data_IF_139602708679
#
_entry.id   IF_139602708679
#
_cell.length_a   1.000
_cell.length_b   1.000
_cell.length_c   1.000
_cell.angle_alpha   90.00
_cell.angle_beta   90.00
_cell.angle_gamma   90.00
#
_symmetry.space_group_name_H-M   'P 1'
#
loop_
_entity.id
_entity.type
_entity.pdbx_description
1 polymer ?
#
# COMPACT_ATOMS: atom_id res chain seq x y z
N UNK A 1 -26.65 -18.21 -16.18
CA UNK A 1 -25.45 -19.41 -16.56
C UNK A 1 -24.17 -18.43 -16.71
N UNK A 2 -23.25 -18.66 -15.58
CA UNK A 2 -22.16 -17.93 -15.34
C UNK A 2 -20.83 -19.09 -15.95
N UNK A 3 -20.68 -18.17 -17.15
CA UNK A 3 -19.28 -19.04 -17.83
C UNK A 3 -18.43 -19.53 -17.42
N UNK A 4 -17.83 -20.61 -16.78
CA UNK A 4 -17.07 -20.68 -15.40
C UNK A 4 -15.66 -20.15 -16.77
N UNK A 5 -15.45 -19.46 -16.76
CA UNK A 5 -13.80 -18.68 -17.56
C UNK A 5 -12.83 -19.87 -16.83
N UNK A 6 -11.94 -20.58 -17.75
CA UNK A 6 -10.93 -21.59 -17.51
C UNK A 6 -9.98 -20.17 -16.72
N UNK A 7 -9.78 -21.06 -15.82
CA UNK A 7 -7.43 -20.21 -15.27
C UNK A 7 -6.92 -20.69 -16.81
N UNK A 8 -6.67 -19.24 -17.00
CA UNK A 8 -5.32 -19.34 -17.78
C UNK A 8 -3.59 -18.92 -17.14
N UNK A 9 -3.69 -18.41 -16.06
CA UNK A 9 -2.23 -17.87 -15.57
C UNK A 9 -3.00 -16.72 -15.39
N UNK A 10 -2.09 -15.84 -14.64
CA UNK A 10 -2.08 -14.50 -14.10
C UNK A 10 -1.08 -13.74 -15.66
N UNK A 11 -1.79 -13.30 -17.25
CA UNK A 11 -1.27 -12.93 -18.04
C UNK A 11 -1.27 -11.67 -18.14
N UNK A 12 -0.67 -10.65 -19.07
CA UNK A 12 -0.03 -9.60 -19.18
C UNK A 12 -1.01 -9.02 -18.83
N UNK A 13 -2.74 -9.03 -19.43
CA UNK A 13 -3.99 -7.94 -19.62
C UNK A 13 -4.31 -8.28 -18.19
N UNK A 14 -4.38 -9.24 -17.28
CA UNK A 14 -4.44 -9.27 -15.78
C UNK A 14 -4.07 -7.70 -15.23
N UNK A 15 -2.41 -7.69 -15.57
CA UNK A 15 -1.71 -6.19 -14.65
C UNK A 15 -1.72 -4.93 -15.83
N UNK A 16 -1.91 -4.87 -16.84
CA UNK A 16 -2.36 -3.76 -17.54
C UNK A 16 -3.64 -3.39 -17.49
N UNK A 17 -4.46 -3.89 -17.05
CA UNK A 17 -5.66 -3.69 -16.55
C UNK A 17 -6.25 -2.47 -15.62
N UNK A 18 -4.98 -2.92 -14.59
CA UNK A 18 -5.11 -2.02 -13.11
C UNK A 18 -3.89 -0.72 -13.90
N UNK A 19 -3.27 -0.39 -14.96
CA UNK A 19 -2.68 0.50 -15.34
C UNK A 19 -3.35 1.65 -16.08
N UNK A 20 -4.89 1.04 -17.14
CA UNK A 20 -5.79 1.87 -17.82
C UNK A 20 -7.14 2.40 -17.21
N UNK A 21 -6.80 3.78 -16.84
CA UNK A 21 -8.38 4.15 -16.13
C UNK A 21 -9.28 4.46 -17.28
N UNK A 22 -10.57 3.55 -17.34
CA UNK A 22 -11.57 3.41 -18.42
C UNK A 22 -12.01 2.43 -18.72
N UNK A 23 -11.59 1.04 -18.97
CA UNK A 23 -11.79 0.12 -19.31
C UNK A 23 -12.04 -1.00 -18.35
N UNK A 24 -13.74 -0.75 -17.94
CA UNK A 24 -14.49 -1.69 -16.73
C UNK A 24 -14.69 -3.23 -17.48
N UNK A 25 -14.42 -3.67 -18.22
CA UNK A 25 -14.01 -4.85 -18.70
C UNK A 25 -13.13 -5.26 -18.32
N UNK A 26 -11.76 -4.70 -18.91
CA UNK A 26 -10.61 -5.36 -18.50
C UNK A 26 -10.37 -5.92 -16.92
N UNK A 27 -10.96 -4.45 -15.89
CA UNK A 27 -10.60 -5.05 -14.73
C UNK A 27 -11.39 -6.05 -14.45
N UNK A 28 -12.69 -5.99 -14.79
CA UNK A 28 -13.27 -7.42 -14.21
C UNK A 28 -13.11 -8.74 -15.07
N UNK A 29 -12.27 -8.82 -16.19
CA UNK A 29 -11.59 -10.03 -16.53
C UNK A 29 -10.46 -10.02 -15.39
N UNK A 30 -9.81 -8.74 -15.22
CA UNK A 30 -8.62 -9.20 -14.53
C UNK A 30 -8.72 -9.98 -12.97
N UNK A 31 -9.79 -9.68 -12.74
CA UNK A 31 -10.55 -9.62 -11.09
C UNK A 31 -10.90 -10.83 -11.10
N UNK A 32 -11.73 -11.18 -12.50
CA UNK A 32 -11.99 -12.70 -12.76
C UNK A 32 -10.69 -13.51 -12.77
N UNK A 33 -9.67 -13.24 -13.18
CA UNK A 33 -8.68 -14.42 -13.22
C UNK A 33 -7.69 -14.32 -11.94
N UNK A 34 -7.85 -13.09 -11.09
CA UNK A 34 -7.48 -12.90 -9.61
C UNK A 34 -8.24 -13.74 -8.97
N UNK A 35 -9.47 -14.34 -8.91
CA UNK A 35 -10.44 -15.05 -8.22
C UNK A 35 -10.02 -16.23 -8.31
N UNK A 36 -9.49 -16.35 -9.65
CA UNK A 36 -9.84 -18.22 -10.09
C UNK A 36 -7.92 -18.46 -9.55
N UNK A 37 -7.06 -17.74 -9.12
CA UNK A 37 -5.69 -17.55 -9.16
C UNK A 37 -5.96 -18.25 -7.45
N UNK A 38 -6.87 -17.51 -7.11
CA UNK A 38 -6.82 -17.52 -5.18
C UNK A 38 -7.26 -18.96 -5.22
N UNK A 39 -8.58 -19.12 -5.58
CA UNK A 39 -9.18 -20.26 -6.13
C UNK A 39 -8.21 -21.97 -5.76
N UNK A 40 -7.04 -21.33 -6.70
CA UNK A 40 -5.96 -22.37 -7.31
C UNK A 40 -5.48 -22.18 -6.41
N UNK A 41 -4.85 -21.48 -6.32
CA UNK A 41 -3.47 -21.18 -5.00
C UNK A 41 -3.87 -22.14 -3.62
N UNK A 42 -5.23 -21.16 -3.10
CA UNK A 42 -5.47 -22.45 -1.71
C UNK A 42 -5.45 -23.66 -1.91
N UNK A 43 -6.30 -24.27 -3.09
CA UNK A 43 -6.48 -25.67 -3.37
C UNK A 43 -5.18 -26.44 -3.52
N UNK A 44 -3.92 -25.72 -4.10
CA UNK A 44 -2.64 -26.14 -4.06
C UNK A 44 -1.69 -26.12 -2.71
N UNK A 45 -2.32 -25.19 -1.77
CA UNK A 45 -1.45 -25.03 -0.19
C UNK A 45 -0.93 -25.97 0.44
N UNK A 46 -0.21 -26.80 0.69
CA UNK A 46 0.05 -27.52 1.48
C UNK A 46 -1.48 -27.59 2.93
N UNK A 47 -1.63 -28.61 3.49
CA UNK A 47 -2.96 -28.94 4.72
C UNK A 47 -2.75 -28.01 5.23
N UNK A 48 -1.07 -28.00 6.43
CA UNK A 48 -0.67 -27.19 7.57
C UNK A 48 -1.51 -25.54 6.72
N UNK A 49 -0.82 -24.96 5.82
CA UNK A 49 -1.14 -23.67 5.42
C UNK A 49 -2.83 -23.34 5.34
N UNK A 50 -3.23 -24.41 4.53
CA UNK A 50 -4.25 -24.24 4.07
C UNK A 50 -5.75 -24.26 5.93
N UNK A 51 -5.47 -24.83 6.61
CA UNK A 51 -5.35 -24.44 8.18
C UNK A 51 -5.28 -23.04 8.59
N UNK A 52 -4.34 -22.95 8.75
CA UNK A 52 -3.57 -21.19 9.28
C UNK A 52 -5.11 -19.91 8.30
N UNK A 53 -4.57 -20.64 7.16
CA UNK A 53 -5.62 -19.64 6.20
C UNK A 53 -7.10 -19.79 6.14
N UNK A 54 -8.10 -20.74 6.11
CA UNK A 54 -8.96 -21.26 6.18
C UNK A 54 -10.22 -20.22 5.35
N UNK A 55 -9.50 -18.95 5.14
CA UNK A 55 -10.47 -17.82 4.36
C UNK A 55 -9.38 -17.25 3.42
N UNK A 56 -10.40 -17.05 2.23
CA UNK A 56 -9.66 -16.74 0.98
C UNK A 56 -10.54 -16.12 -0.07
N UNK A 57 -10.44 -15.26 -1.13
CA UNK A 57 -11.05 -14.39 -1.65
C UNK A 57 -10.32 -13.18 -2.47
N UNK A 58 -11.05 -12.51 -2.84
CA UNK A 58 -11.47 -10.70 -3.47
C UNK A 58 -12.18 -9.88 -2.76
N UNK A 59 -11.15 -9.23 -2.72
CA UNK A 59 -11.95 -7.84 -2.45
C UNK A 59 -11.45 -7.16 -3.70
N UNK A 60 -13.15 -6.43 -3.49
CA UNK A 60 -13.20 -5.82 -4.96
C UNK A 60 -12.96 -4.69 -5.09
N UNK A 61 -13.44 -4.03 -3.62
CA UNK A 61 -12.93 -2.62 -2.94
C UNK A 61 -11.47 -2.00 -3.19
N UNK A 62 -10.70 -3.64 -2.72
CA UNK A 62 -9.26 -3.11 -2.74
C UNK A 62 -8.68 -3.52 -4.02
N UNK A 63 -9.17 -4.33 -4.66
CA UNK A 63 -9.19 -5.12 -5.70
C UNK A 63 -7.69 -5.62 -5.57
N UNK A 64 -7.84 -6.49 -4.73
CA UNK A 64 -6.91 -7.44 -4.36
C UNK A 64 -7.42 -8.85 -4.01
N UNK A 65 -6.69 -9.86 -4.08
CA UNK A 65 -7.13 -11.65 -3.27
C UNK A 65 -6.46 -11.56 -2.01
N UNK A 66 -7.09 -12.56 -1.09
CA UNK A 66 -5.92 -12.56 -0.02
C UNK A 66 -6.43 -14.23 0.24
N UNK A 67 -5.71 -14.22 1.34
CA UNK A 67 -5.41 -15.56 2.70
C UNK A 67 -5.05 -14.91 3.82
N UNK A 68 -6.53 -15.22 4.48
CA UNK A 68 -6.92 -14.64 5.72
C UNK A 68 -6.99 -15.98 7.18
N UNK A 69 -6.65 -16.01 8.39
CA UNK A 69 -6.21 -16.73 9.18
C UNK A 69 -8.01 -16.47 9.78
N UNK A 70 -8.62 -15.41 9.69
CA UNK A 70 -10.04 -15.15 10.04
C UNK A 70 -10.53 -14.53 8.80
N UNK A 71 -12.38 -14.45 9.13
CA UNK A 71 -12.99 -14.01 7.83
C UNK A 71 -12.80 -12.77 8.11
N UNK A 72 -12.99 -11.58 8.82
CA UNK A 72 -12.20 -10.11 8.45
C UNK A 72 -10.53 -10.26 8.86
N UNK A 73 -10.36 -9.62 7.83
CA UNK A 73 -8.25 -10.03 7.48
C UNK A 73 -7.93 -8.87 8.32
N UNK A 74 -8.83 -7.80 9.48
CA UNK A 74 -7.88 -6.84 9.71
C UNK A 74 -7.44 -7.73 10.91
N UNK A 75 -8.68 -8.53 11.49
CA UNK A 75 -8.51 -9.48 12.85
C UNK A 75 -7.20 -10.23 13.72
N UNK A 76 -6.47 -10.98 12.34
CA UNK A 76 -5.53 -11.47 12.28
C UNK A 76 -4.65 -11.27 11.25
N UNK A 77 -3.53 -12.50 10.99
CA UNK A 77 -2.50 -12.57 10.09
C UNK A 77 -3.28 -12.55 8.93
N UNK A 78 -3.02 -12.18 7.40
CA UNK A 78 -3.25 -12.32 6.34
C UNK A 78 -2.10 -11.80 5.12
N UNK A 79 -2.48 -12.96 3.74
CA UNK A 79 -1.73 -12.59 2.46
C UNK A 79 -2.42 -11.92 1.98
N UNK A 80 -2.29 -10.99 1.16
CA UNK A 80 -2.79 -10.29 -0.11
C UNK A 80 -1.94 -10.29 -0.97
N UNK A 81 -2.33 -10.32 -2.22
CA UNK A 81 -1.84 -10.44 -3.53
C UNK A 81 -1.87 -9.08 -4.67
N UNK A 82 -2.03 -8.37 -4.30
CA UNK A 82 -1.60 -7.06 -5.53
C UNK A 82 -1.06 -7.35 -6.86
N UNK A 83 -1.82 -7.41 -8.07
CA UNK A 83 -1.65 -7.03 -9.43
C UNK A 83 -1.59 -5.83 -9.53
N UNK A 84 -0.22 -5.54 -10.18
CA UNK A 84 -0.05 -3.87 -10.62
C UNK A 84 0.58 -3.81 -12.16
N UNK A 85 0.69 -2.84 -12.64
CA UNK A 85 1.03 -2.56 -14.42
C UNK A 85 2.35 -3.62 -14.16
N UNK A 86 3.72 -3.25 -13.77
CA UNK A 86 4.26 -3.65 -13.67
C UNK A 86 4.69 -4.71 -12.70
N UNK A 87 3.91 -5.04 -11.59
CA UNK A 87 4.35 -5.93 -10.47
C UNK A 87 3.18 -6.64 -9.91
N UNK A 88 3.77 -7.89 -9.45
CA UNK A 88 3.01 -8.45 -8.58
C UNK A 88 3.46 -8.65 -6.93
N UNK A 89 2.74 -8.12 -6.22
CA UNK A 89 3.31 -7.76 -4.78
C UNK A 89 2.51 -9.07 -4.23
N UNK A 90 3.01 -9.59 -3.34
CA UNK A 90 2.90 -10.73 -2.34
C UNK A 90 3.11 -9.92 -0.73
N UNK A 91 2.22 -9.80 0.35
CA UNK A 91 1.99 -8.98 1.21
C UNK A 91 1.82 -9.90 2.04
N UNK A 92 2.19 -10.47 3.42
CA UNK A 92 2.23 -10.79 4.62
C UNK A 92 2.37 -9.47 5.35
N UNK A 93 0.89 -9.38 6.25
CA UNK A 93 0.60 -8.01 6.86
C UNK A 93 -0.12 -9.05 8.76
N UNK A 94 0.46 -8.27 9.50
CA UNK A 94 -0.21 -8.56 10.93
C UNK A 94 -0.51 -7.14 11.55
N UNK A 95 -1.46 -6.58 12.04
CA UNK A 95 -2.37 -5.60 11.96
C UNK A 95 -2.86 -5.14 13.28
N UNK A 96 -3.58 -6.84 13.63
CA UNK A 96 -4.44 -6.56 14.94
C UNK A 96 -3.34 -6.67 16.21
N UNK A 97 -3.80 -5.37 17.38
CA UNK A 97 -3.09 -5.45 18.25
C UNK A 97 -2.84 -6.59 19.24
N UNK A 98 -3.81 -7.44 19.43
CA UNK A 98 -3.94 -8.46 20.19
C UNK A 98 -2.95 -9.53 19.63
N UNK A 99 -2.73 -9.98 18.41
CA UNK A 99 -2.01 -10.71 17.69
C UNK A 99 -0.68 -10.14 17.76
N UNK A 100 -0.08 -9.04 17.71
CA UNK A 100 0.85 -8.38 17.27
C UNK A 100 1.54 -8.15 19.10
N UNK A 101 0.91 -7.87 19.92
CA UNK A 101 1.61 -8.40 21.33
C UNK A 101 1.90 -9.46 21.54
N UNK A 102 1.00 -10.88 20.98
CA UNK A 102 1.64 -12.38 20.82
C UNK A 102 3.58 -12.67 20.05
N UNK A 103 2.89 -11.81 18.63
CA UNK A 103 3.76 -11.75 17.80
C UNK A 103 5.33 -11.07 18.39
N UNK A 104 5.78 -10.31 19.04
CA UNK A 104 6.56 -9.34 19.44
C UNK A 104 7.32 -10.02 20.33
N UNK A 105 6.33 -10.96 21.33
CA UNK A 105 7.17 -11.33 23.06
C UNK A 105 7.85 -12.75 21.92
N UNK A 106 6.71 -13.66 20.89
CA UNK A 106 7.25 -14.55 20.19
C UNK A 106 8.63 -14.71 19.71
N UNK A 107 8.61 -13.46 18.86
CA UNK A 107 9.66 -13.01 17.88
C UNK A 107 11.19 -12.71 19.32
N UNK A 108 10.94 -12.45 19.84
CA UNK A 108 11.94 -12.22 21.25
C UNK A 108 12.59 -12.98 21.80
N UNK A 109 11.65 -13.96 22.39
CA UNK A 109 11.58 -15.09 22.75
C UNK A 109 12.40 -16.15 22.19
N UNK A 110 12.27 -15.97 20.85
CA UNK A 110 13.04 -16.85 19.91
C UNK A 110 13.57 -16.15 18.58
N UNK A 111 14.33 -15.38 19.51
CA UNK A 111 15.28 -14.21 18.25
C UNK A 111 16.31 -15.10 17.69
N UNK A 112 17.00 -15.88 17.73
CA UNK A 112 17.92 -16.70 17.10
C UNK A 112 17.47 -18.14 15.96
N UNK A 113 16.03 -18.74 16.30
CA UNK A 113 15.08 -19.04 15.25
C UNK A 113 14.62 -18.71 14.47
N UNK A 114 13.78 -17.18 14.73
CA UNK A 114 13.78 -15.93 13.97
C UNK A 114 14.59 -15.23 13.41
N UNK A 115 15.36 -15.02 13.50
CA UNK A 115 16.53 -14.59 12.52
C UNK A 115 17.04 -15.63 11.52
N UNK A 116 17.44 -16.98 11.83
CA UNK A 116 17.33 -17.93 10.82
C UNK A 116 16.45 -18.25 9.61
N UNK A 117 15.27 -18.20 9.75
CA UNK A 117 14.03 -18.15 9.12
C UNK A 117 14.49 -16.70 8.26
N UNK A 118 14.49 -15.54 9.25
CA UNK A 118 14.69 -14.09 8.27
C UNK A 118 16.03 -14.36 7.43
N UNK A 119 17.07 -14.63 7.57
CA UNK A 119 17.81 -14.80 6.79
C UNK A 119 17.94 -15.83 5.45
N UNK A 120 16.80 -17.12 5.56
CA UNK A 120 16.51 -17.63 4.80
C UNK A 120 15.72 -17.22 3.18
N UNK A 121 15.22 -16.13 3.67
CA UNK A 121 14.40 -15.51 2.69
C UNK A 121 15.59 -15.12 1.52
N UNK A 122 14.78 -14.88 -0.18
CA UNK A 122 15.68 -14.06 -0.61
C UNK A 122 15.52 -12.68 -0.84
N UNK A 123 16.55 -12.20 -1.36
CA UNK A 123 16.70 -10.62 -0.94
C UNK A 123 15.79 -9.74 -1.84
N UNK A 124 14.73 -10.67 -2.06
CA UNK A 124 13.60 -9.30 -2.99
C UNK A 124 12.65 -9.43 -1.86
N UNK A 125 12.21 -10.03 -0.29
CA UNK A 125 11.68 -9.63 0.43
C UNK A 125 12.39 -8.80 1.51
N UNK A 126 11.18 -7.77 1.45
CA UNK A 126 11.31 -6.53 2.43
C UNK A 126 10.54 -6.33 3.58
N UNK A 127 11.08 -6.12 4.82
CA UNK A 127 10.04 -6.24 5.74
C UNK A 127 10.17 -4.79 6.55
N UNK A 128 9.24 -4.42 6.85
CA UNK A 128 8.75 -3.40 7.30
C UNK A 128 7.52 -3.16 8.75
N UNK A 129 8.46 -2.75 9.50
CA UNK A 129 7.72 -2.61 10.67
C UNK A 129 7.24 -0.60 11.09
N UNK A 130 6.12 -0.67 11.43
CA UNK A 130 5.76 0.99 11.52
C UNK A 130 4.99 0.97 13.26
N UNK A 131 5.41 2.48 13.16
CA UNK A 131 4.55 2.81 14.64
C UNK A 131 3.33 3.60 14.10
N UNK A 132 2.27 3.18 14.93
CA UNK A 132 1.40 3.98 14.01
C UNK A 132 0.38 4.34 15.47
N UNK A 133 0.07 5.72 15.59
CA UNK A 133 -0.62 6.63 16.82
C UNK A 133 -2.25 5.76 16.51
N UNK A 134 -3.01 5.26 17.81
CA UNK A 134 -4.61 5.24 17.62
C UNK A 134 -5.04 6.59 18.59
N UNK A 135 -5.40 7.26 17.26
CA UNK A 135 -5.72 8.81 17.74
C UNK A 135 -7.81 8.53 18.27
N UNK A 136 -7.73 9.08 19.98
CA UNK A 136 -9.06 8.78 20.52
C UNK A 136 -10.21 9.67 19.28
N UNK A 137 -11.32 8.82 18.56
CA UNK A 137 -12.41 9.23 17.92
C UNK A 137 -11.65 9.23 16.47
N UNK A 138 -11.06 8.34 15.85
CA UNK A 138 -10.42 8.01 14.75
C UNK A 138 -10.98 6.69 14.31
N UNK A 139 -11.47 6.24 13.51
CA UNK A 139 -11.27 4.75 13.71
C UNK A 139 -10.20 4.10 12.69
N UNK A 140 -9.49 4.82 12.43
CA UNK A 140 -7.75 4.33 11.53
C UNK A 140 -6.43 4.74 12.19
N UNK A 141 -5.57 3.66 12.67
CA UNK A 141 -4.37 4.19 12.57
C UNK A 141 -3.93 5.19 12.00
N UNK A 142 -3.25 6.19 12.54
CA UNK A 142 -2.06 7.26 11.88
C UNK A 142 -0.79 6.44 11.78
N UNK A 143 -0.22 6.65 10.84
CA UNK A 143 1.23 6.45 10.49
C UNK A 143 1.84 7.26 10.76
N UNK A 144 2.84 7.19 12.31
CA UNK A 144 3.67 8.51 12.73
C UNK A 144 5.72 7.92 11.96
N UNK A 145 5.68 7.01 12.17
CA UNK A 145 7.41 6.65 11.70
C UNK A 145 7.39 4.51 11.37
N UNK A 146 8.53 4.62 10.28
CA UNK A 146 8.83 3.75 10.20
C UNK A 146 9.65 2.61 11.68
N UNK A 147 9.72 1.76 11.88
CA UNK A 147 10.29 1.32 13.12
C UNK A 147 11.75 0.64 12.38
N UNK A 148 11.16 0.08 11.57
CA UNK A 148 12.30 -0.44 10.40
C UNK A 148 11.30 -0.83 8.93
N UNK A 149 12.04 -0.67 7.76
CA UNK A 149 12.10 -0.80 6.31
C UNK A 149 13.41 -0.78 5.71
N UNK A 150 13.74 -2.00 5.30
CA UNK A 150 14.48 -2.33 4.22
C UNK A 150 14.83 -3.91 3.95
N UNK A 151 15.50 -4.63 3.02
CA UNK A 151 15.56 -5.94 2.73
C UNK A 151 15.68 -6.90 4.05
N UNK A 152 14.80 -7.59 4.05
CA UNK A 152 14.97 -8.26 5.21
C UNK A 152 16.32 -9.33 5.43
N UNK A 153 17.03 -9.42 4.34
CA UNK A 153 18.12 -9.47 4.90
C UNK A 153 19.58 -8.84 5.47
N UNK A 154 18.90 -7.93 5.45
CA UNK A 154 20.28 -6.72 6.00
C UNK A 154 19.97 -6.57 7.50
N UNK A 155 18.67 -6.79 8.42
CA UNK A 155 18.49 -7.24 9.82
C UNK A 155 19.40 -8.03 10.20
N UNK A 156 20.13 -7.17 10.73
CA UNK A 156 21.53 -8.42 11.74
C UNK A 156 20.44 -8.29 13.18
N UNK A 157 21.23 -9.23 13.74
CA UNK A 157 20.65 -9.54 15.18
C UNK A 157 20.21 -8.68 16.02
N UNK A 158 21.15 -7.74 16.27
CA UNK A 158 21.43 -6.59 16.73
C UNK A 158 20.50 -5.42 17.06
N UNK A 159 20.43 -5.23 15.42
CA UNK A 159 18.88 -4.11 15.28
C UNK A 159 17.67 -4.95 15.20
N UNK A 160 17.49 -6.20 15.15
CA UNK A 160 16.49 -7.29 15.20
C UNK A 160 15.98 -7.01 16.90
N UNK A 161 16.98 -7.20 17.68
CA UNK A 161 16.37 -7.01 18.87
C UNK A 161 16.37 -6.42 20.11
N UNK A 162 16.99 -4.54 19.26
CA UNK A 162 16.83 -3.54 19.71
C UNK A 162 14.77 -3.26 18.97
N UNK A 163 14.80 -3.39 17.95
CA UNK A 163 13.85 -3.10 17.19
C UNK A 163 12.64 -3.56 17.48
N UNK A 164 12.47 -5.65 18.04
CA UNK A 164 11.15 -5.74 18.40
C UNK A 164 11.40 -5.90 19.76
N UNK A 165 12.53 -5.39 20.81
CA UNK A 165 11.86 -4.79 22.19
C UNK A 165 11.18 -3.54 21.82
N UNK A 166 11.59 -2.28 21.31
CA UNK A 166 10.54 -1.26 21.16
C UNK A 166 9.15 -1.60 20.51
N UNK A 167 8.83 -2.22 19.41
CA UNK A 167 7.86 -2.42 18.96
C UNK A 167 7.09 -3.27 19.94
N UNK A 168 7.52 -3.94 20.80
CA UNK A 168 6.61 -5.01 21.75
C UNK A 168 6.26 -3.97 23.25
N UNK A 169 7.06 -2.97 23.66
CA UNK A 169 7.45 -2.01 24.17
C UNK A 169 6.08 -0.82 23.94
N UNK A 170 6.04 -0.13 22.67
CA UNK A 170 5.24 0.65 21.91
C UNK A 170 3.91 -0.26 22.12
N UNK A 171 3.56 -1.84 21.44
CA UNK A 171 2.44 -1.88 21.49
C UNK A 171 1.37 -2.35 22.65
N UNK A 172 2.37 -2.32 23.64
CA UNK A 172 2.12 -2.18 25.08
C UNK A 172 0.89 -1.46 25.33
N UNK A 173 1.70 0.05 24.79
CA UNK A 173 0.93 1.87 25.21
C UNK A 173 -0.52 1.61 24.56
N UNK A 174 -1.40 1.80 25.31
CA UNK A 174 -2.89 2.15 24.58
C UNK A 174 -2.53 2.96 23.16
N UNK A 175 -1.81 4.15 23.32
CA UNK A 175 -1.93 5.30 22.62
C UNK A 175 -1.22 4.21 21.06
N UNK A 176 -0.65 3.65 20.77
CA UNK A 176 0.55 2.72 19.56
C UNK A 176 -0.23 1.90 19.74
N UNK A 177 0.08 1.46 18.25
CA UNK A 177 0.34 0.28 17.67
C UNK A 177 1.50 0.12 16.61
N UNK A 178 2.02 -1.21 16.39
CA UNK A 178 3.30 -1.35 15.39
C UNK A 178 3.06 -2.85 14.64
N UNK A 179 2.26 -2.62 13.71
CA UNK A 179 2.34 -3.76 12.40
C UNK A 179 3.27 -3.79 11.77
N UNK A 180 3.30 -4.94 11.70
CA UNK A 180 4.23 -5.68 10.92
C UNK A 180 4.48 -6.20 9.78
N UNK A 181 4.75 -5.92 8.45
CA UNK A 181 4.79 -5.99 6.95
C UNK A 181 6.10 -7.05 6.32
N UNK A 182 5.93 -8.17 5.77
CA UNK A 182 6.37 -8.66 5.20
C UNK A 182 5.95 -8.98 3.22
N UNK A 183 6.94 -8.19 2.59
CA UNK A 183 6.21 -7.81 1.20
C UNK A 183 7.39 -8.13 -0.04
N UNK A 184 7.48 -9.22 -0.70
CA UNK A 184 7.79 -9.59 -1.78
C UNK A 184 7.00 -8.95 -3.57
N UNK A 185 8.15 -7.79 -4.34
CA UNK A 185 7.54 -7.59 -5.58
C UNK A 185 8.63 -8.27 -6.49
N UNK A 186 7.42 -8.97 -7.50
CA UNK A 186 7.70 -9.69 -8.73
C UNK A 186 7.12 -8.94 -9.96
N UNK A 187 8.26 -9.30 -10.82
CA UNK A 187 7.84 -7.97 -11.94
C UNK A 187 6.76 -8.89 -12.77
N UNK A 188 5.40 -8.34 -13.24
CA UNK A 188 4.25 -8.73 -13.80
C UNK A 188 4.86 -9.55 -15.08
N UNK A 189 5.83 -8.93 -16.11
CA UNK A 189 6.42 -10.23 -17.10
C UNK A 189 6.74 -11.44 -16.31
N UNK A 190 7.48 -11.76 -15.29
CA UNK A 190 7.67 -12.83 -14.94
C UNK A 190 6.71 -13.79 -14.78
N UNK A 191 5.64 -12.95 -13.59
CA UNK A 191 4.65 -13.86 -13.31
C UNK A 191 3.67 -14.39 -14.40
N UNK A 192 3.38 -13.37 -15.45
CA UNK A 192 2.57 -13.63 -16.65
C UNK A 192 3.82 -14.78 -17.82
N UNK A 193 4.95 -15.18 -17.58
CA UNK A 193 5.81 -15.70 -17.96
C UNK A 193 5.32 -17.41 -17.83
N UNK A 194 4.79 -16.91 -16.45
CA UNK A 194 4.86 -18.45 -15.44
C UNK A 194 3.21 -19.14 -15.85
N UNK A 195 2.82 -18.69 -16.48
CA UNK A 195 1.26 -18.84 -17.19
C UNK A 195 0.18 -19.67 -16.16
N UNK A 196 0.11 -21.16 -16.44
CA UNK A 196 -0.83 -22.02 -15.63
C UNK A 196 -0.27 -22.34 -14.20
N UNK A 197 1.16 -22.42 -14.09
CA UNK A 197 2.20 -23.16 -12.76
C UNK A 197 2.33 -21.79 -12.15
N UNK A 198 1.94 -20.77 -12.39
CA UNK A 198 1.72 -19.38 -11.11
C UNK A 198 1.58 -20.25 -9.74
N UNK A 199 0.22 -20.64 -9.90
CA UNK A 199 -0.31 -20.83 -8.73
C UNK A 199 0.63 -22.46 -7.75
N UNK A 200 1.67 -23.36 -8.71
CA UNK A 200 2.40 -24.03 -8.05
C UNK A 200 3.50 -23.57 -7.16
N UNK A 201 4.05 -22.96 -8.50
CA UNK A 201 5.09 -22.00 -8.01
C UNK A 201 4.99 -21.08 -7.03
N UNK A 202 3.74 -20.30 -6.46
CA UNK A 202 3.48 -19.36 -5.69
C UNK A 202 3.46 -20.47 -4.08
N UNK A 203 2.33 -21.45 -4.63
CA UNK A 203 2.38 -22.44 -3.36
C UNK A 203 3.47 -23.25 -3.06
N UNK A 204 4.93 -23.44 -3.59
CA UNK A 204 5.57 -23.74 -3.01
C UNK A 204 6.43 -22.69 -2.22
N UNK A 205 6.83 -21.26 -2.70
CA UNK A 205 7.12 -20.12 -2.43
C UNK A 205 6.19 -20.03 -0.60
N UNK A 206 5.28 -20.06 -0.77
CA UNK A 206 4.38 -20.03 0.52
C UNK A 206 4.96 -20.92 1.49
N UNK A 207 4.70 -22.44 0.93
CA UNK A 207 5.39 -23.57 1.93
C UNK A 207 6.78 -22.95 2.76
N UNK A 208 7.54 -22.89 1.99
CA UNK A 208 8.99 -22.89 2.33
C UNK A 208 8.84 -21.41 3.61
N UNK A 209 8.00 -20.40 3.26
CA UNK A 209 7.54 -19.14 4.23
C UNK A 209 7.10 -19.52 5.21
N UNK A 210 6.05 -20.48 5.53
CA UNK A 210 5.01 -21.16 6.83
C UNK A 210 6.05 -21.28 8.00
N UNK A 211 6.92 -21.68 8.36
CA UNK A 211 7.69 -21.25 9.33
C UNK A 211 7.63 -19.71 10.00
N UNK A 212 8.16 -19.14 9.18
CA UNK A 212 8.16 -17.51 9.56
C UNK A 212 6.58 -16.83 9.47
N UNK A 213 6.01 -17.13 8.64
CA UNK A 213 4.85 -16.33 8.68
C UNK A 213 3.89 -17.21 9.90
N UNK A 214 3.76 -18.76 10.35
CA UNK A 214 3.35 -19.16 11.55
C UNK A 214 3.51 -18.23 12.81
N UNK A 215 5.27 -17.92 12.97
CA UNK A 215 6.07 -17.06 13.89
C UNK A 215 5.18 -15.88 13.75
N UNK A 216 5.20 -15.11 12.33
CA UNK A 216 5.01 -13.67 12.52
C UNK A 216 3.03 -13.19 12.87
N UNK A 217 2.38 -14.56 12.80
CA UNK A 217 1.12 -14.52 13.36
C UNK A 217 1.26 -14.92 15.09
N UNK A 218 2.28 -14.83 15.68
CA UNK A 218 1.92 -15.08 17.20
C UNK A 218 1.99 -16.62 17.68
N UNK A 219 2.48 -17.75 16.70
CA UNK A 219 2.09 -18.90 16.85
C UNK A 219 2.66 -19.64 16.95
N UNK A 220 2.87 -20.97 17.96
CA UNK A 220 4.37 -22.08 17.39
C UNK A 220 4.27 -22.60 16.58
N UNK A 221 5.16 -23.25 16.21
CA UNK A 221 4.97 -24.10 15.06
C UNK A 221 4.27 -25.54 15.35
N UNK A 222 2.68 -26.00 14.98
CA UNK A 222 2.06 -27.01 15.49
C UNK A 222 0.93 -26.06 16.62
N UNK A 223 1.19 -25.03 16.86
CA UNK A 223 -0.03 -24.50 17.61
C UNK A 223 -1.59 -24.42 16.77
N UNK A 224 -2.30 -24.89 17.13
CA UNK A 224 -3.67 -24.62 16.25
C UNK A 224 -4.35 -23.53 16.12
N UNK A 225 -5.03 -22.39 15.51
CA UNK A 225 -6.01 -21.83 15.82
C UNK A 225 -7.12 -22.57 16.60
N UNK A 226 -7.42 -21.52 18.16
CA UNK A 226 -8.52 -22.19 19.09
C UNK A 226 -10.01 -21.54 18.57
N UNK A 227 -10.45 -22.74 17.91
CA UNK A 227 -11.87 -22.26 17.48
C UNK A 227 -12.48 -21.29 18.52
N UNK A 228 -12.86 -20.03 18.19
CA UNK A 228 -13.89 -19.41 19.14
C UNK A 228 -15.32 -20.11 19.03
N UNK A 229 -15.72 -20.55 19.90
CA UNK A 229 -17.00 -21.04 19.35
C UNK A 229 -18.28 -20.44 18.59
N UNK A 230 -18.32 -20.54 17.34
CA UNK A 230 -19.17 -19.65 16.88
C UNK A 230 -20.55 -19.84 17.37
N UNK A 231 -21.14 -18.77 17.51
CA UNK A 231 -22.47 -18.76 17.69
C UNK A 231 -23.30 -18.74 16.55
N UNK A 232 -24.32 -19.79 15.97
CA UNK A 232 -24.92 -20.67 14.76
C UNK A 232 -25.63 -19.61 14.47
N UNK A 233 -25.34 -18.56 13.29
CA UNK A 233 -25.98 -17.97 11.89
C UNK A 233 -25.85 -18.74 10.84
N UNK A 234 -26.83 -18.96 10.81
CA UNK A 234 -27.65 -19.47 9.41
C UNK A 234 -26.85 -19.09 8.45
N UNK A 235 -26.32 -19.97 7.14
CA UNK A 235 -25.85 -19.40 5.85
C UNK A 235 -26.92 -18.65 5.08
N UNK A 236 -27.37 -17.63 4.64
CA UNK A 236 -28.08 -17.38 3.38
C UNK A 236 -26.75 -16.35 2.77
N UNK A 237 -27.73 -16.58 1.81
CA UNK A 237 -26.41 -16.07 0.27
C UNK A 237 -27.13 -14.52 0.21
N UNK A 238 -26.61 -13.82 0.18
CA UNK A 238 -26.42 -12.06 -0.28
C UNK A 238 -26.16 -11.56 -1.33
N UNK A 239 -27.10 -11.12 -1.91
CA UNK A 239 -27.03 -10.98 -3.27
C UNK A 239 -27.83 -9.17 -2.67
N UNK A 240 -27.16 -8.13 -3.40
CA UNK A 240 -26.82 -6.76 -3.20
C UNK A 240 -27.86 -5.96 -2.93
N UNK A 241 -27.95 -5.38 -2.56
CA UNK A 241 -29.51 -3.80 -2.27
C UNK A 241 -28.77 -2.68 -1.05
N UNK A 242 -28.34 -1.34 -1.87
CA UNK A 242 -28.02 0.13 -1.25
C UNK A 242 -27.60 0.35 0.00
N UNK A 243 -27.16 1.60 -0.64
CA UNK A 243 -26.23 2.44 0.04
C UNK A 243 -28.16 3.49 1.11
N UNK A 244 -27.15 4.03 2.21
CA UNK A 244 -28.11 5.18 2.91
C UNK A 244 -27.30 6.22 2.93
N UNK A 245 -26.81 7.29 2.14
CA UNK A 245 -27.05 8.77 2.62
C UNK A 245 -26.56 9.59 4.03
N UNK A 246 -25.48 10.25 3.71
CA UNK A 246 -25.17 11.38 4.27
C UNK A 246 -25.76 12.18 5.13
N UNK A 247 -25.07 12.76 5.91
CA UNK A 247 -25.99 14.26 7.23
C UNK A 247 -24.91 14.53 7.92
N UNK A 248 -24.44 16.15 8.07
CA UNK A 248 -23.27 17.00 7.81
C UNK A 248 -23.02 17.02 9.38
N UNK A 249 -21.30 16.99 9.57
CA UNK A 249 -20.90 18.02 10.94
C UNK A 249 -21.04 19.17 11.20
N UNK A 250 -20.70 18.76 12.49
CA UNK A 250 -20.22 20.62 12.98
C UNK A 250 -18.90 21.23 13.32
N UNK A 251 -18.47 21.63 12.99
CA UNK A 251 -17.15 22.60 13.12
C UNK A 251 -16.69 23.06 14.94
N UNK A 252 -15.77 22.28 15.10
CA UNK A 252 -15.18 23.20 16.82
C UNK A 252 -13.61 23.26 16.04
N UNK A 253 -13.04 24.19 16.32
CA UNK A 253 -11.66 25.12 16.22
C UNK A 253 -10.82 24.87 17.98
N UNK A 254 -10.45 23.66 17.82
CA UNK A 254 -9.00 24.70 19.04
C UNK A 254 -7.53 24.80 19.07
N UNK A 255 -6.98 25.74 19.60
CA UNK A 255 -5.76 26.70 19.25
C UNK A 255 -4.58 25.52 19.69
N UNK A 256 -3.42 25.30 18.81
CA UNK A 256 -2.47 24.91 18.87
C UNK A 256 -1.23 25.83 19.76
N UNK A 257 -1.08 25.35 20.93
CA UNK A 257 0.25 26.15 21.48
C UNK A 257 1.80 25.24 21.00
N UNK A 258 2.40 25.28 20.60
CA UNK A 258 3.64 25.44 20.37
C UNK A 258 4.52 24.55 21.45
N UNK A 259 5.51 23.63 20.34
CA UNK A 259 7.15 23.85 20.95
C UNK A 259 8.12 22.89 19.82
N UNK A 260 8.74 23.52 18.71
CA UNK A 260 9.50 23.44 18.44
C UNK A 260 10.13 21.59 17.06
N UNK A 261 10.10 22.23 15.62
CA UNK A 261 11.02 22.86 14.71
C UNK A 261 12.32 21.65 14.62
N UNK A 262 11.84 21.02 13.55
CA UNK A 262 13.04 20.73 12.22
C UNK A 262 12.44 21.44 11.06
N UNK A 263 13.19 22.49 10.39
CA UNK A 263 12.52 23.45 9.55
C UNK A 263 11.87 22.53 8.06
N UNK A 264 10.82 23.13 7.67
CA UNK A 264 9.85 22.58 6.25
C UNK A 264 10.44 23.33 5.27
N UNK A 265 11.57 22.50 3.92
CA UNK A 265 11.79 23.28 3.15
C UNK A 265 10.94 24.75 2.41
N UNK A 266 10.82 25.46 2.84
CA UNK A 266 10.12 27.39 2.14
C UNK A 266 10.53 27.06 0.66
N UNK A 267 11.19 26.45 -0.29
CA UNK A 267 11.10 26.27 -1.64
C UNK A 267 11.86 24.98 -1.27
N UNK A 268 12.00 24.11 -2.54
CA UNK A 268 12.01 23.57 -3.73
C UNK A 268 12.51 23.83 -5.10
N UNK A 269 13.18 23.22 -5.88
CA UNK A 269 13.24 23.36 -7.45
C UNK A 269 13.60 22.33 -7.79
N UNK A 270 12.74 21.11 -8.80
CA UNK A 270 12.37 19.80 -9.44
C UNK A 270 12.69 20.37 -10.84
N UNK A 271 13.66 19.00 -12.03
CA UNK A 271 13.46 19.31 -13.24
C UNK A 271 13.04 18.03 -13.59
N UNK A 272 12.45 17.68 -14.70
CA UNK A 272 11.83 16.95 -15.02
C UNK A 272 11.23 16.31 -16.43
N UNK A 273 11.77 15.53 -17.25
CA UNK A 273 11.48 15.36 -18.57
C UNK A 273 10.33 14.95 -18.79
N UNK A 274 9.89 15.46 -19.75
CA UNK A 274 8.03 15.24 -20.11
C UNK A 274 7.92 14.00 -21.37
N UNK A 275 7.22 13.26 -20.59
CA UNK A 275 6.58 12.37 -21.10
C UNK A 275 5.36 12.58 -22.57
N UNK A 276 4.85 11.77 -23.52
CA UNK A 276 4.08 12.07 -24.31
C UNK A 276 2.71 12.20 -23.16
N UNK A 277 2.29 11.10 -22.50
CA UNK A 277 1.28 11.08 -21.64
C UNK A 277 1.39 12.42 -20.46
N UNK A 278 2.42 13.27 -20.16
CA UNK A 278 2.70 14.16 -18.84
C UNK A 278 1.89 15.14 -20.01
N UNK A 279 1.51 15.49 -21.33
CA UNK A 279 1.72 16.62 -22.13
C UNK A 279 -0.04 16.09 -22.25
N UNK A 280 -0.46 15.07 -23.30
CA UNK A 280 -1.85 14.80 -23.55
C UNK A 280 -2.65 15.03 -22.13
N UNK A 281 -2.42 14.59 -20.77
CA UNK A 281 -3.53 14.42 -19.83
C UNK A 281 -3.31 15.64 -18.51
N UNK A 282 -2.04 16.65 -19.16
CA UNK A 282 -1.91 17.78 -18.50
C UNK A 282 -1.84 17.26 -17.08
N UNK A 283 -0.58 16.65 -16.32
CA UNK A 283 -0.11 16.85 -15.02
C UNK A 283 1.39 15.93 -15.53
N UNK A 284 2.43 16.26 -14.25
CA UNK A 284 3.55 16.57 -14.19
C UNK A 284 4.15 15.55 -13.13
N UNK A 285 4.68 14.60 -12.87
CA UNK A 285 5.07 13.81 -11.60
C UNK A 285 6.24 14.45 -11.31
N UNK A 286 6.02 14.17 -10.20
CA UNK A 286 7.54 14.63 -9.13
C UNK A 286 8.01 13.50 -8.05
N UNK A 287 8.64 13.42 -7.71
CA UNK A 287 9.38 12.64 -6.51
C UNK A 287 8.58 12.28 -5.71
N UNK A 288 8.30 10.90 -4.55
CA UNK A 288 7.90 10.89 -3.42
C UNK A 288 8.19 12.19 -2.29
N UNK A 289 9.22 12.64 -2.68
CA UNK A 289 9.99 13.36 -1.22
C UNK A 289 9.51 14.71 -1.08
N UNK A 290 9.03 15.18 -2.49
CA UNK A 290 8.46 15.78 -2.65
C UNK A 290 6.57 16.35 -2.17
N UNK A 291 6.20 15.26 -2.23
CA UNK A 291 5.30 15.51 -1.46
C UNK A 291 5.18 15.43 -0.16
N UNK A 292 6.04 15.68 0.38
CA UNK A 292 6.08 16.13 1.90
C UNK A 292 5.77 17.69 2.08
N UNK A 293 6.49 18.62 1.17
CA UNK A 293 6.42 19.46 1.12
C UNK A 293 4.90 20.16 0.82
N UNK A 294 3.91 19.27 0.06
CA UNK A 294 2.49 19.38 -0.15
C UNK A 294 1.57 19.45 1.15
N UNK A 295 2.13 18.50 1.76
CA UNK A 295 1.48 17.75 2.51
C UNK A 295 0.92 19.03 3.78
N UNK A 296 -0.37 19.27 4.05
CA UNK A 296 -0.58 20.07 5.31
C UNK A 296 -1.11 18.93 6.29
N UNK A 297 -0.88 17.79 6.54
CA UNK A 297 -0.90 17.34 7.60
C UNK A 297 -0.82 15.51 7.08
N UNK A 298 -0.60 14.26 7.53
CA UNK A 298 -0.10 12.84 7.12
C UNK A 298 -1.72 12.50 6.33
N UNK A 299 -2.85 12.70 6.60
CA UNK A 299 -3.54 12.43 5.81
C UNK A 299 -3.94 13.34 4.44
N UNK A 300 -3.50 14.22 4.19
CA UNK A 300 -3.42 15.05 2.91
C UNK A 300 -3.29 14.03 1.56
N UNK A 301 -3.97 13.81 0.85
CA UNK A 301 -4.16 13.27 -0.87
C UNK A 301 -4.15 14.59 -1.66
N UNK A 302 -4.81 15.25 -1.31
CA UNK A 302 -4.91 16.54 -2.31
C UNK A 302 -4.81 18.15 -2.04
N UNK A 303 -3.36 18.42 -2.17
CA UNK A 303 -3.65 19.91 -2.06
C UNK A 303 -4.04 21.08 -3.51
N UNK A 304 -4.34 22.18 -3.00
CA UNK A 304 -4.65 23.04 -4.34
C UNK A 304 -3.75 24.04 -4.53
N UNK A 305 -3.15 24.71 -5.29
CA UNK A 305 -2.09 25.37 -5.70
C UNK A 305 -1.98 26.58 -6.17
N UNK A 306 -1.37 27.48 -6.24
CA UNK A 306 -1.32 28.34 -7.29
C UNK A 306 -0.27 28.23 -8.33
N UNK A 307 -0.78 28.12 -10.00
CA UNK A 307 -0.01 27.72 -10.82
C UNK A 307 0.28 28.97 -11.14
N UNK A 308 1.82 28.95 -11.53
CA UNK A 308 1.76 30.29 -12.45
C UNK A 308 3.24 29.74 -14.10
N UNK A 309 2.51 30.35 -14.87
CA UNK A 309 3.20 29.98 -16.12
C UNK A 309 3.37 30.87 -17.00
N UNK A 310 4.08 31.01 -18.00
CA UNK A 310 4.58 32.23 -18.55
C UNK A 310 3.83 33.32 -18.16
N UNK A 311 3.09 34.45 -18.76
CA UNK A 311 2.50 35.21 -17.82
C UNK A 311 1.40 35.31 -17.05
N UNK A 312 0.93 34.19 -16.72
CA UNK A 312 -0.47 33.68 -16.29
C UNK A 312 -0.77 32.77 -15.26
N UNK A 313 -1.56 33.47 -14.32
CA UNK A 313 -1.93 32.19 -12.57
C UNK A 313 -2.73 31.83 -13.17
N UNK A 314 -2.90 30.55 -12.33
CA UNK A 314 -4.08 29.63 -12.27
C UNK A 314 -4.35 29.56 -10.81
N UNK A 315 -5.38 28.78 -10.50
CA UNK A 315 -5.80 28.74 -8.82
C UNK A 315 -6.50 27.28 -9.03
N UNK A 316 -6.80 26.74 -9.93
CA UNK A 316 -7.34 25.67 -10.21
C UNK A 316 -6.55 24.59 -10.23
N UNK A 317 -5.60 24.47 -9.85
CA UNK A 317 -4.45 23.20 -10.45
C UNK A 317 -3.97 22.71 -8.86
N UNK A 318 -4.02 21.20 -9.08
CA UNK A 318 -3.81 20.90 -7.70
C UNK A 318 -3.28 19.86 -7.22
N UNK A 319 -2.46 19.66 -6.97
CA UNK A 319 -1.36 18.33 -6.31
C UNK A 319 -1.68 17.62 -5.50
N UNK A 320 -1.60 15.86 -6.12
CA UNK A 320 -2.51 14.28 -5.69
C UNK A 320 -1.27 13.92 -4.98
N UNK A 321 -1.39 13.06 -3.74
CA UNK A 321 -0.70 12.18 -3.78
C UNK A 321 -1.06 11.09 -4.00
N UNK A 322 0.31 10.28 -5.28
CA UNK A 322 -0.35 9.34 -5.66
C UNK A 322 0.33 7.77 -4.20
N UNK A 323 -1.08 7.24 -4.12
CA UNK A 323 -0.92 5.69 -2.93
C UNK A 323 -0.63 4.51 -3.83
N UNK A 324 0.36 3.49 -3.22
CA UNK A 324 1.19 3.92 -2.28
C UNK A 324 2.04 4.59 -2.37
N UNK A 325 3.04 4.91 -3.53
CA UNK A 325 4.36 5.22 -3.91
C UNK A 325 4.39 6.94 -3.51
N UNK A 326 3.68 7.24 -2.66
CA UNK A 326 3.49 8.61 -2.29
C UNK A 326 3.92 9.84 -3.11
N UNK A 327 3.96 9.31 -4.56
CA UNK A 327 4.49 10.24 -5.42
C UNK A 327 3.58 11.52 -5.42
N UNK A 328 3.95 12.36 -5.49
CA UNK A 328 3.23 13.65 -5.60
C UNK A 328 3.24 14.19 -7.04
N UNK A 329 1.90 14.09 -7.38
CA UNK A 329 1.83 14.69 -9.06
C UNK A 329 1.01 16.15 -9.31
N UNK A 330 1.39 17.04 -10.19
CA UNK A 330 0.82 18.40 -10.36
C UNK A 330 0.09 17.84 -11.08
N UNK A 331 -1.61 18.05 -10.98
CA UNK A 331 -2.44 18.12 -11.65
C UNK A 331 -3.17 19.49 -12.22
N UNK A 332 -3.05 19.74 -13.56
CA UNK A 332 -2.88 21.27 -14.55
C UNK A 332 -4.64 21.47 -14.54
N UNK A 333 -5.06 22.60 -14.59
CA UNK A 333 -6.01 23.02 -14.86
C UNK A 333 -6.60 23.03 -16.20
N UNK A 334 -7.53 22.81 -17.16
CA UNK A 334 -7.34 23.24 -18.64
C UNK A 334 -6.76 24.35 -19.49
N UNK A 335 -6.65 25.66 -18.37
CA UNK A 335 -5.77 26.46 -19.15
C UNK A 335 -4.63 26.11 -19.34
N UNK A 336 -4.24 25.52 -17.93
CA UNK A 336 -2.78 24.84 -17.60
C UNK A 336 -2.28 23.97 -18.51
N UNK A 337 -3.06 22.93 -19.04
CA UNK A 337 -2.79 21.99 -19.71
C UNK A 337 -2.76 22.48 -21.04
N UNK A 338 -3.66 23.70 -21.53
CA UNK A 338 -3.64 24.21 -23.01
C UNK A 338 -1.98 24.61 -23.09
N UNK A 339 -1.56 25.39 -21.84
CA UNK A 339 -0.76 26.20 -22.08
C UNK A 339 0.69 25.21 -22.31
N UNK A 340 0.40 24.08 -21.46
CA UNK A 340 1.45 22.58 -21.17
C UNK A 340 1.39 22.13 -22.90
N UNK A 341 0.43 21.99 -23.69
CA UNK A 341 0.30 21.47 -24.70
C UNK A 341 1.04 22.32 -26.18
N UNK A 342 0.79 23.70 -25.56
CA UNK A 342 1.19 24.45 -27.05
C UNK A 342 2.88 24.91 -26.94
N UNK A 343 3.28 24.91 -25.51
CA UNK A 343 4.44 25.44 -25.23
C UNK A 343 5.58 24.54 -25.06
N UNK A 344 5.47 22.63 -24.79
CA UNK A 344 6.69 21.71 -24.95
C UNK A 344 6.26 20.53 -25.79
N UNK A 345 7.29 19.92 -26.21
CA UNK A 345 7.05 18.85 -27.26
C UNK A 345 7.62 17.47 -26.09
N UNK A 346 6.79 16.56 -26.65
CA UNK A 346 7.36 15.34 -25.78
C UNK A 346 9.18 15.15 -25.54
N UNK A 347 9.53 14.65 -24.74
CA UNK A 347 11.43 14.71 -23.90
C UNK A 347 11.58 16.09 -23.89
N UNK A 348 10.65 17.31 -23.95
CA UNK A 348 11.71 18.40 -22.92
C UNK A 348 11.62 18.61 -21.80
N UNK A 349 12.44 19.65 -21.16
CA UNK A 349 12.80 19.50 -20.05
C UNK A 349 11.38 20.38 -19.32
N UNK A 350 11.06 20.34 -18.20
CA UNK A 350 10.48 21.30 -17.58
C UNK A 350 10.99 21.07 -15.76
N UNK A 351 11.24 22.86 -16.05
CA UNK A 351 11.72 22.86 -14.67
C UNK A 351 10.34 23.50 -13.46
N UNK A 352 10.26 23.34 -12.23
CA UNK A 352 9.54 23.29 -11.47
C UNK A 352 10.04 24.16 -10.15
N UNK A 353 9.33 25.10 -9.94
CA UNK A 353 9.82 25.83 -8.83
C UNK A 353 9.02 25.74 -7.44
N UNK A 354 8.78 25.28 -6.37
CA UNK A 354 7.26 25.42 -5.37
C UNK A 354 8.02 26.22 -4.31
N UNK A 355 7.20 27.17 -4.00
CA UNK A 355 7.90 27.98 -2.71
C UNK A 355 6.01 27.61 -2.07
N UNK A 356 6.42 27.68 -0.72
CA UNK A 356 5.16 27.71 0.83
C UNK A 356 5.32 29.65 0.88
N UNK A 357 3.88 30.29 1.34
CA UNK A 357 4.28 31.71 2.33
C UNK A 357 3.93 31.22 3.09
N UNK A 358 4.36 32.42 4.25
CA UNK A 358 3.25 32.76 5.33
C UNK A 358 2.26 32.12 5.67
N UNK A 359 1.19 32.31 5.05
CA UNK A 359 -0.06 31.75 5.23
C UNK A 359 -0.36 30.25 4.73
N UNK A 360 0.60 29.90 4.37
CA UNK A 360 0.56 28.32 4.21
C UNK A 360 -0.12 28.07 2.12
N UNK A 361 -0.04 29.26 1.68
CA UNK A 361 -0.68 28.96 0.38
C UNK A 361 0.54 28.78 -0.27
N UNK A 362 0.38 27.44 -1.34
CA UNK A 362 1.64 27.00 -2.06
C UNK A 362 1.89 27.91 -3.35
N UNK A 363 2.97 28.35 -3.86
CA UNK A 363 2.89 28.52 -5.38
C UNK A 363 3.85 28.01 -6.48
N UNK A 364 3.46 27.26 -7.36
CA UNK A 364 3.93 26.54 -8.52
C UNK A 364 4.21 26.80 -9.66
N UNK A 365 6.01 27.79 -9.92
CA UNK A 365 6.14 27.95 -11.11
C UNK A 365 6.61 27.31 -12.19
N UNK A 366 6.10 27.14 -13.24
CA UNK A 366 6.09 26.00 -14.39
C UNK A 366 7.00 26.81 -15.60
N UNK A 367 8.52 26.65 -15.75
CA UNK A 367 9.57 27.57 -16.33
C UNK A 367 9.83 26.12 -17.40
N UNK A 368 10.20 26.89 -19.00
CA UNK A 368 10.73 26.35 -19.91
C UNK A 368 12.13 26.59 -19.83
N UNK A 369 13.48 25.88 -20.06
CA UNK A 369 14.16 25.69 -20.19
C UNK A 369 14.81 26.13 -21.46
N UNK A 370 14.92 27.53 -21.36
CA UNK A 370 15.12 28.55 -22.93
C UNK A 370 16.72 28.39 -23.14
N UNK A 371 16.91 26.94 -23.77
CA UNK A 371 17.84 26.71 -25.02
C UNK A 371 17.74 26.94 -26.01
#
# INVERSE_FOLDING_TARGET
MSEKTEFTGLTMPVFTAFGWAGQENAIKYALSQLEQFIQQLHANLPHSARVDFPHYGLSVENRTVYLAAEADTEKDMHITFNARPMSFEILVAVTDKEVLSRTWKLLLRNLSNTMSLINKLDPSWTLRVQQMQLVEGSDEPIHYQDLYRDTAKKLDDVAAQEMFEKADYLNGEEKWITPIYLSQRIPSEQIAAMGRGVTQVLSERLAAMMPLITMLGGRVAGQRPRPKPAKPTKQTAVSPTEAPTAMPRPVVRVEMETAVTVGPQELFTFSTVLKPLHIRRGFINLTPEHWLFFAEGARSETRSVILKFGSQVDKESTVWRLQPSDMARIVLSPSAHQWLEKTFDAEDTIYIRATESVSRQITVDLIKDNK
#
